data_IF_777704200452
#
_entry.id   IF_777704200452
#
_cell.length_a   1.000
_cell.length_b   1.000
_cell.length_c   1.000
_cell.angle_alpha   90.00
_cell.angle_beta   90.00
_cell.angle_gamma   90.00
#
_symmetry.space_group_name_H-M   'P 1'
#
loop_
_entity.id
_entity.type
_entity.pdbx_description
1 polymer ?
#
# COMPACT_ATOMS: atom_id res chain seq x y z
N UNK A 1 2.64 0.78 -24.50
CA UNK A 1 1.10 0.18 -24.12
C UNK A 1 0.60 -0.09 -22.76
N UNK A 2 0.51 0.50 -22.03
CA UNK A 2 0.25 -0.23 -20.57
C UNK A 2 -0.70 -1.25 -20.51
N UNK A 3 -1.04 -2.47 -20.33
CA UNK A 3 -1.99 -3.42 -20.37
C UNK A 3 -3.23 -2.92 -19.70
N UNK A 4 -4.30 -2.69 -19.73
CA UNK A 4 -5.77 -2.85 -19.76
C UNK A 4 -6.21 -2.41 -18.48
N UNK A 5 -5.57 -2.84 -17.24
CA UNK A 5 -6.46 -3.26 -15.82
C UNK A 5 -6.98 -1.61 -15.27
N UNK A 6 -7.84 -1.82 -15.05
CA UNK A 6 -8.61 -0.93 -14.28
C UNK A 6 -8.29 -0.77 -13.06
N UNK A 7 -7.92 -0.26 -12.01
CA UNK A 7 -6.86 0.41 -11.00
C UNK A 7 -8.49 1.10 -9.99
N UNK A 8 -8.46 0.94 -8.77
CA UNK A 8 -9.33 1.44 -7.58
C UNK A 8 -8.50 1.53 -6.40
N UNK A 9 -8.33 2.57 -5.88
CA UNK A 9 -7.39 2.20 -4.48
C UNK A 9 -8.71 2.85 -3.20
N UNK A 10 -8.91 1.78 -2.52
CA UNK A 10 -9.00 1.98 -0.91
C UNK A 10 -8.11 2.26 0.01
N UNK A 11 -7.99 3.82 0.53
CA UNK A 11 -7.14 4.04 1.55
C UNK A 11 -8.01 4.32 2.92
N UNK A 12 -7.80 3.52 3.95
CA UNK A 12 -8.29 3.72 5.11
C UNK A 12 -8.21 5.01 6.30
N UNK A 13 -7.15 5.03 6.21
CA UNK A 13 -6.92 6.01 7.56
C UNK A 13 -6.44 7.93 6.41
N UNK A 14 -6.08 8.79 7.14
CA UNK A 14 -5.32 9.79 6.36
C UNK A 14 -4.26 10.17 6.73
N UNK A 15 -3.60 9.36 7.38
CA UNK A 15 -1.97 9.40 7.60
C UNK A 15 -2.02 10.51 8.50
N UNK A 16 -3.26 11.18 9.46
CA UNK A 16 -2.78 12.26 10.45
C UNK A 16 -1.97 12.35 11.33
N UNK A 17 -1.70 11.00 12.39
CA UNK A 17 -0.61 10.66 12.91
C UNK A 17 0.50 10.16 12.54
N UNK A 18 1.20 10.77 11.56
CA UNK A 18 2.91 10.46 10.88
C UNK A 18 3.39 11.59 11.27
N UNK A 19 4.38 10.85 12.08
CA UNK A 19 5.60 11.60 12.75
C UNK A 19 6.81 12.34 11.25
N UNK A 20 6.14 12.00 10.24
CA UNK A 20 6.94 13.22 8.81
C UNK A 20 6.07 14.39 8.96
N UNK A 21 6.27 15.07 9.33
CA UNK A 21 5.87 16.75 9.08
C UNK A 21 6.35 17.40 7.97
N UNK A 22 6.81 16.95 6.99
CA UNK A 22 7.45 17.92 5.82
C UNK A 22 6.87 19.06 5.04
N UNK A 23 5.40 19.29 5.79
CA UNK A 23 4.99 20.48 5.72
C UNK A 23 3.76 20.61 6.89
N UNK A 24 4.27 21.90 7.52
CA UNK A 24 3.04 22.10 8.30
C UNK A 24 1.39 22.56 8.05
N UNK A 25 0.30 22.12 8.64
CA UNK A 25 -1.07 22.43 7.84
C UNK A 25 -1.62 21.76 9.03
N UNK A 26 -3.64 21.56 8.39
CA UNK A 26 -3.96 20.22 8.76
C UNK A 26 -3.79 19.23 7.60
N UNK A 27 -3.37 18.23 8.30
CA UNK A 27 -2.43 17.01 7.86
C UNK A 27 -4.06 15.79 7.09
N UNK A 28 -5.25 15.93 7.70
CA UNK A 28 -6.25 15.15 7.48
C UNK A 28 -6.72 15.89 5.51
N UNK A 29 -6.70 16.87 5.62
CA UNK A 29 -7.03 17.83 4.30
C UNK A 29 -5.82 17.76 3.77
N UNK A 30 -4.82 18.12 3.94
CA UNK A 30 -3.59 18.01 3.06
C UNK A 30 -3.20 16.85 2.65
N UNK A 31 -3.10 15.71 3.36
CA UNK A 31 -3.06 13.97 2.69
C UNK A 31 -4.34 13.60 1.83
N UNK A 32 -5.28 14.31 1.88
CA UNK A 32 -6.47 13.43 0.97
C UNK A 32 -6.34 14.19 -0.39
N UNK A 33 -5.60 15.72 -0.57
CA UNK A 33 -5.32 16.20 -1.81
C UNK A 33 -3.80 16.22 -2.21
N UNK A 34 -3.49 15.53 -1.51
CA UNK A 34 -1.95 15.10 -1.73
C UNK A 34 -1.79 13.55 -2.48
N UNK A 35 -3.07 12.48 -2.43
CA UNK A 35 -3.62 11.40 -2.74
C UNK A 35 -4.35 11.11 -3.73
N UNK A 36 -5.42 12.14 -3.86
CA UNK A 36 -5.85 12.47 -5.16
C UNK A 36 -5.00 12.83 -6.32
N UNK A 37 -4.01 13.62 -5.80
CA UNK A 37 -3.08 14.32 -6.85
C UNK A 37 -2.32 13.63 -7.61
N UNK A 38 -1.98 12.24 -6.41
CA UNK A 38 -0.83 10.93 -6.91
C UNK A 38 -1.70 10.44 -7.50
N UNK A 39 -3.04 9.69 -7.11
CA UNK A 39 -3.91 9.23 -8.05
C UNK A 39 -3.65 9.35 -9.64
N UNK A 40 -4.24 11.10 -9.79
CA UNK A 40 -4.62 11.47 -11.16
C UNK A 40 -2.94 11.08 -11.86
N UNK A 41 -2.18 11.61 -10.74
CA UNK A 41 -0.89 11.00 -12.23
C UNK A 41 -0.35 9.34 -12.63
N UNK A 42 -1.32 8.67 -11.68
CA UNK A 42 -0.95 7.25 -12.00
C UNK A 42 -2.27 6.83 -12.85
N UNK A 43 -2.93 7.51 -12.96
CA UNK A 43 -4.25 6.90 -14.05
C UNK A 43 -5.27 6.70 -13.27
N UNK A 44 -5.33 6.91 -11.86
CA UNK A 44 -6.51 5.69 -11.19
C UNK A 44 -7.57 6.86 -10.96
N UNK A 45 -8.87 6.31 -11.44
CA UNK A 45 -9.81 7.06 -11.56
C UNK A 45 -10.30 6.97 -10.50
N UNK A 46 -10.95 6.08 -9.45
CA UNK A 46 -11.46 5.76 -8.45
C UNK A 46 -10.66 5.76 -7.11
N UNK A 47 -10.00 6.51 -6.49
CA UNK A 47 -10.18 6.58 -5.32
C UNK A 47 -11.09 6.72 -3.97
N UNK A 48 -10.87 5.78 -2.73
CA UNK A 48 -12.06 5.87 -1.78
C UNK A 48 -10.82 6.33 -0.74
N UNK A 49 -10.88 7.74 -0.01
CA UNK A 49 -10.33 7.82 1.11
C UNK A 49 -11.70 8.02 2.52
N UNK A 50 -11.22 6.49 3.30
CA UNK A 50 -11.89 6.76 4.63
C UNK A 50 -11.15 7.49 5.71
N UNK A 51 -12.41 7.33 7.01
CA UNK A 51 -11.34 8.66 8.30
C UNK A 51 -11.54 7.67 9.21
N UNK A 52 -10.97 6.16 9.24
CA UNK A 52 -10.74 5.40 10.67
C UNK A 52 -9.19 6.65 11.28
N UNK A 53 -9.35 6.23 12.08
CA UNK A 53 -8.13 6.83 12.83
C UNK A 53 -6.85 6.31 12.73
N UNK A 54 -5.88 7.08 12.00
CA UNK A 54 -4.36 6.41 11.55
C UNK A 54 -4.12 5.97 13.24
N UNK A 55 -2.87 5.18 13.17
CA UNK A 55 -2.37 4.07 14.08
C UNK A 55 -3.23 3.00 14.92
N UNK A 56 -4.57 3.22 14.70
CA UNK A 56 -5.86 2.64 15.19
C UNK A 56 -6.49 1.54 14.93
N UNK A 57 -6.65 1.17 13.01
CA UNK A 57 -7.43 0.62 12.41
C UNK A 57 -7.31 -0.94 13.19
N UNK A 58 -6.34 -1.45 13.80
CA UNK A 58 -6.57 -2.56 14.82
C UNK A 58 -7.46 -2.72 15.95
N UNK A 59 -8.41 -1.32 16.20
CA UNK A 59 -8.71 -1.18 17.42
C UNK A 59 -10.30 -1.38 16.77
N UNK A 60 -10.52 -1.26 15.35
CA UNK A 60 -11.73 -1.43 14.88
C UNK A 60 -12.35 -2.79 14.63
N UNK A 61 -13.47 -2.50 14.18
CA UNK A 61 -14.24 -4.13 14.50
C UNK A 61 -13.48 -4.76 12.64
N UNK A 62 -13.04 -6.57 13.24
CA UNK A 62 -12.49 -6.78 11.60
C UNK A 62 -13.76 -7.12 10.37
N UNK A 63 -14.89 -7.32 11.37
CA UNK A 63 -16.10 -7.32 10.72
C UNK A 63 -16.56 -6.41 9.82
N UNK A 64 -16.56 -5.05 9.90
CA UNK A 64 -16.83 -4.02 9.78
C UNK A 64 -15.82 -3.22 8.45
N UNK A 65 -14.21 -3.59 8.91
CA UNK A 65 -13.60 -3.34 8.32
C UNK A 65 -13.64 -4.14 6.48
N UNK A 66 -14.04 -5.65 7.11
CA UNK A 66 -13.89 -6.35 5.83
C UNK A 66 -15.55 -6.40 4.82
N UNK A 67 -16.51 -6.00 5.61
CA UNK A 67 -17.51 -5.08 4.90
C UNK A 67 -17.30 -3.99 4.24
N UNK A 68 -16.10 -2.85 4.52
CA UNK A 68 -15.72 -1.86 3.91
C UNK A 68 -14.82 -2.37 2.46
N UNK A 69 -13.90 -3.42 2.85
CA UNK A 69 -13.43 -3.75 1.41
C UNK A 69 -14.63 -4.81 0.52
N UNK A 70 -15.41 -5.32 0.96
CA UNK A 70 -16.28 -6.18 0.36
C UNK A 70 -17.04 -4.95 -0.57
N UNK A 71 -17.58 -3.57 0.11
CA UNK A 71 -18.46 -2.75 -0.71
C UNK A 71 -17.56 -2.52 -1.56
N UNK A 72 -16.10 -1.83 -1.73
CA UNK A 72 -15.38 -1.47 -2.54
C UNK A 72 -15.56 -2.26 -3.93
N UNK A 73 -14.74 -3.37 -3.58
CA UNK A 73 -14.67 -4.30 -4.39
C UNK A 73 -16.18 -4.83 -5.34
N UNK A 74 -17.17 -4.71 -5.01
CA UNK A 74 -18.37 -4.79 -5.96
C UNK A 74 -18.80 -3.68 -6.35
N UNK A 75 -18.32 -2.37 -5.76
CA UNK A 75 -18.77 -1.23 -6.46
C UNK A 75 -17.61 -0.90 -7.45
N UNK A 76 -16.81 -1.58 -7.65
CA UNK A 76 -15.73 -1.48 -8.82
C UNK A 76 -15.80 -3.01 -9.35
N UNK A 77 -16.63 -3.89 -9.51
CA UNK A 77 -16.20 -4.81 -10.13
C UNK A 77 -14.84 -6.11 -10.23
N UNK A 78 -14.46 -5.95 -8.93
CA UNK A 78 -13.02 -6.09 -8.42
C UNK A 78 -12.63 -7.46 -8.96
N UNK A 79 -11.50 -7.71 -9.83
CA UNK A 79 -11.08 -9.54 -9.97
C UNK A 79 -10.24 -10.01 -9.33
N UNK A 80 -9.45 -8.81 -8.02
CA UNK A 80 -8.18 -8.93 -7.52
C UNK A 80 -8.03 -8.45 -6.20
N UNK A 81 -7.57 -8.43 -5.26
CA UNK A 81 -6.91 -7.31 -4.68
C UNK A 81 -5.06 -7.55 -4.47
N UNK A 82 -4.87 -6.27 -4.18
CA UNK A 82 -3.82 -5.74 -4.24
C UNK A 82 -3.15 -4.90 -2.59
N UNK A 83 -2.45 -5.60 -1.88
CA UNK A 83 -2.83 -5.78 -0.66
C UNK A 83 -1.29 -5.38 -0.23
N UNK A 84 -0.53 -5.06 1.42
CA UNK A 84 0.78 -5.46 1.40
C UNK A 84 0.78 -7.23 1.95
N UNK A 85 1.75 -7.29 2.30
CA UNK A 85 2.08 -8.65 2.46
C UNK A 85 1.46 -8.71 4.14
N UNK A 86 1.32 -10.11 4.78
CA UNK A 86 0.54 -9.61 6.07
C UNK A 86 1.16 -9.40 7.62
N UNK A 87 2.62 -9.32 7.41
CA UNK A 87 3.30 -8.50 8.30
C UNK A 87 2.59 -6.69 8.53
N UNK A 88 2.57 -6.38 6.78
CA UNK A 88 2.52 -4.78 6.51
C UNK A 88 3.63 -4.57 6.14
N UNK A 89 4.43 -5.45 5.71
CA UNK A 89 6.06 -5.10 5.49
C UNK A 89 6.71 -3.96 6.35
N UNK A 90 5.69 -3.58 7.60
CA UNK A 90 6.94 -3.10 7.97
C UNK A 90 6.68 -3.74 9.65
N UNK A 91 5.80 -4.27 9.63
CA UNK A 91 5.22 -4.55 10.74
C UNK A 91 3.99 -3.71 11.71
N UNK A 92 3.58 -2.27 11.00
CA UNK A 92 2.45 -1.36 11.04
C UNK A 92 0.99 -2.27 11.76
N UNK A 93 0.70 -1.94 13.22
CA UNK A 93 -0.29 -2.46 12.89
C UNK A 93 -1.48 -2.39 11.81
N UNK A 94 -1.76 -0.60 11.65
CA UNK A 94 -2.65 -0.70 10.18
C UNK A 94 -2.45 -1.49 8.96
N UNK A 95 -1.51 -1.27 8.75
CA UNK A 95 -1.06 -2.29 7.27
C UNK A 95 -1.72 -3.87 7.46
N UNK A 96 -1.17 -4.69 8.86
CA UNK A 96 -1.68 -6.08 8.91
C UNK A 96 -3.00 -6.04 9.02
N UNK A 97 -3.91 -5.31 9.92
CA UNK A 97 -5.08 -4.45 9.56
C UNK A 97 -5.99 -4.83 8.40
N UNK A 98 -5.73 -3.63 7.40
CA UNK A 98 -5.97 -3.79 6.68
C UNK A 98 -6.14 -5.14 5.63
N UNK A 99 -4.78 -5.45 5.78
CA UNK A 99 -4.35 -6.76 4.68
C UNK A 99 -5.74 -7.80 5.33
N UNK A 100 -5.42 -8.16 6.41
CA UNK A 100 -6.32 -9.12 7.34
C UNK A 100 -7.90 -9.02 7.08
N UNK A 101 -8.50 -7.71 7.03
CA UNK A 101 -9.44 -6.90 6.17
C UNK A 101 -9.86 -7.51 5.07
N UNK A 102 -8.67 -7.28 4.11
CA UNK A 102 -8.85 -7.64 2.76
C UNK A 102 -9.14 -9.09 2.36
N UNK A 103 -8.12 -10.01 3.17
CA UNK A 103 -8.33 -11.32 2.69
C UNK A 103 -9.63 -11.98 3.67
N UNK A 104 -9.87 -11.55 4.33
CA UNK A 104 -11.11 -11.70 5.01
C UNK A 104 -12.37 -11.57 4.24
N UNK A 105 -12.49 -10.33 2.91
CA UNK A 105 -13.36 -10.35 2.28
C UNK A 105 -13.30 -10.39 1.19
N UNK A 106 -12.18 -10.93 0.42
CA UNK A 106 -11.43 -11.74 -0.58
C UNK A 106 -12.12 -13.07 -0.25
N UNK A 107 -12.11 -13.58 0.76
CA UNK A 107 -13.02 -14.83 1.29
C UNK A 107 -13.97 -15.38 1.26
N UNK A 108 -14.90 -14.56 1.40
CA UNK A 108 -16.13 -14.25 1.41
C UNK A 108 -16.55 -13.71 -0.36
N UNK A 109 -15.64 -13.40 -1.21
CA UNK A 109 -15.74 -13.14 -2.79
C UNK A 109 -15.71 -13.99 -3.35
N UNK A 110 -14.48 -14.78 -2.96
CA UNK A 110 -13.59 -15.60 -4.11
C UNK A 110 -12.80 -15.01 -4.53
N UNK A 111 -11.99 -13.96 -4.42
CA UNK A 111 -11.45 -12.97 -5.30
C UNK A 111 -9.86 -13.57 -4.87
N UNK A 112 -8.93 -13.50 -5.99
CA UNK A 112 -6.85 -13.88 -5.59
C UNK A 112 -6.33 -12.43 -4.69
N UNK A 113 -5.72 -13.07 -4.05
CA UNK A 113 -5.01 -11.42 -3.25
C UNK A 113 -3.50 -11.93 -3.63
N UNK A 114 -3.11 -10.45 -3.97
CA UNK A 114 -1.48 -10.56 -4.19
C UNK A 114 -0.91 -9.47 -2.69
N UNK A 115 0.04 -10.09 -2.76
CA UNK A 115 0.75 -9.22 -0.98
C UNK A 115 1.99 -8.68 -1.73
N UNK A 116 1.89 -6.99 -1.74
CA UNK A 116 3.25 -6.53 -1.84
C UNK A 116 4.55 -6.62 -1.05
N UNK A 117 5.64 -6.93 -1.16
CA UNK A 117 6.48 -7.34 -0.69
C UNK A 117 8.12 -6.80 -1.02
N UNK A 118 9.00 -6.53 0.12
CA UNK A 118 10.02 -6.32 -0.39
C UNK A 118 11.19 -7.80 -0.37
N UNK A 119 12.76 -8.20 -1.30
CA UNK A 119 13.99 -9.46 -0.70
C UNK A 119 13.88 -9.05 -0.03
N UNK A 120 14.40 -10.10 0.93
CA UNK A 120 15.30 -9.94 2.36
C UNK A 120 16.22 -9.16 2.01
N UNK A 121 17.23 -9.64 1.69
CA UNK A 121 18.09 -8.44 1.31
C UNK A 121 18.35 -6.64 1.27
N UNK A 122 16.44 -6.07 0.40
CA UNK A 122 16.65 -5.16 0.59
C UNK A 122 16.08 -4.76 2.29
N UNK A 123 15.17 -5.42 2.68
CA UNK A 123 14.45 -5.62 4.31
C UNK A 123 15.90 -5.10 5.22
N UNK A 124 17.07 -5.84 4.78
CA UNK A 124 18.23 -6.27 5.96
C UNK A 124 18.92 -4.57 5.70
N UNK A 125 18.78 -4.11 4.47
CA UNK A 125 19.49 -3.11 3.90
C UNK A 125 19.18 -2.16 5.20
N UNK A 126 17.16 -1.73 4.45
CA UNK A 126 16.75 -0.72 5.31
C UNK A 126 16.62 -0.79 6.55
N UNK A 127 16.74 -2.14 7.54
CA UNK A 127 17.09 -2.29 9.11
C UNK A 127 18.26 -1.75 9.34
N UNK A 128 19.04 -2.41 8.89
CA UNK A 128 20.75 -1.64 9.33
C UNK A 128 20.79 -0.53 8.85
N UNK A 129 20.36 0.62 8.18
CA UNK A 129 20.51 1.73 7.79
C UNK A 129 19.85 2.80 8.13
N UNK A 130 18.98 2.39 9.07
CA UNK A 130 17.33 3.26 8.96
C UNK A 130 16.83 2.66 10.57
N UNK A 131 17.08 2.04 10.79
CA UNK A 131 16.48 1.24 12.34
C UNK A 131 15.16 0.84 11.70
N UNK A 132 14.80 1.14 10.37
CA UNK A 132 13.05 1.09 10.04
C UNK A 132 12.71 -0.31 10.47
N UNK A 133 11.39 -0.93 11.03
CA UNK A 133 11.03 -2.64 10.62
C UNK A 133 10.47 -2.44 9.40
N UNK A 134 10.95 -4.00 8.57
CA UNK A 134 10.61 -4.28 7.38
C UNK A 134 11.04 -5.46 7.41
N UNK A 135 9.86 -6.20 6.80
CA UNK A 135 10.18 -7.23 6.72
C UNK A 135 10.20 -8.17 5.15
N UNK A 136 10.63 -9.17 4.88
CA UNK A 136 11.43 -9.29 3.46
C UNK A 136 11.47 -10.75 2.87
N UNK A 137 11.25 -11.15 1.68
CA UNK A 137 11.29 -12.61 1.62
C UNK A 137 12.26 -13.18 1.10
N UNK A 138 13.06 -14.14 0.87
CA UNK A 138 14.05 -14.62 -0.03
C UNK A 138 13.18 -14.81 -1.42
N UNK A 139 14.14 -14.88 -2.51
CA UNK A 139 13.58 -15.22 -3.76
C UNK A 139 12.54 -15.91 -3.61
N UNK A 140 12.80 -17.63 -3.40
CA UNK A 140 11.94 -18.81 -2.96
C UNK A 140 10.91 -18.23 -2.63
N UNK A 141 10.61 -17.22 -2.01
CA UNK A 141 8.95 -16.97 -1.34
C UNK A 141 8.55 -15.62 -2.54
N UNK A 142 8.90 -14.96 -2.88
CA UNK A 142 8.09 -14.33 -3.92
C UNK A 142 7.74 -15.41 -5.23
N UNK A 143 6.54 -15.17 -5.54
CA UNK A 143 5.60 -15.60 -6.39
C UNK A 143 5.82 -14.68 -7.54
N UNK A 144 5.70 -13.49 -7.73
CA UNK A 144 5.91 -12.73 -9.02
C UNK A 144 6.88 -11.81 -9.18
N UNK A 145 7.29 -11.43 -9.81
CA UNK A 145 8.02 -10.02 -9.52
C UNK A 145 7.96 -9.52 -10.89
N UNK A 146 7.70 -8.43 -11.04
CA UNK A 146 7.06 -7.00 -11.71
C UNK A 146 8.39 -5.92 -12.26
N UNK A 147 8.48 -6.18 -13.85
CA UNK A 147 9.27 -5.08 -14.14
C UNK A 147 8.45 -3.22 -13.99
N UNK A 148 8.36 -2.36 -13.51
CA UNK A 148 7.93 -1.07 -13.63
C UNK A 148 8.65 -0.17 -14.14
N UNK A 149 7.75 1.02 -14.64
CA UNK A 149 8.41 2.39 -15.28
C UNK A 149 8.16 3.04 -13.86
N UNK A 150 9.59 3.59 -13.42
CA UNK A 150 9.60 4.65 -12.22
C UNK A 150 9.40 5.88 -12.25
N UNK A 151 9.30 5.95 -13.96
CA UNK A 151 8.74 7.72 -13.43
C UNK A 151 7.33 8.02 -13.26
N UNK A 152 6.65 7.28 -13.50
CA UNK A 152 4.86 7.70 -13.27
C UNK A 152 5.02 7.73 -11.47
N UNK A 153 5.45 6.82 -10.89
CA UNK A 153 5.27 6.35 -9.34
C UNK A 153 6.40 7.87 -8.58
N UNK A 154 7.89 8.16 -9.70
CA UNK A 154 8.53 9.10 -9.17
C UNK A 154 7.18 10.42 -8.84
N UNK A 155 6.53 10.75 -9.82
CA UNK A 155 6.09 11.60 -10.25
C UNK A 155 4.82 11.98 -8.82
N UNK A 156 4.01 10.64 -8.89
CA UNK A 156 3.05 10.06 -7.48
C UNK A 156 3.59 10.57 -6.18
N UNK A 157 4.83 10.38 -6.15
CA UNK A 157 5.66 10.37 -5.15
C UNK A 157 6.20 11.72 -4.98
N UNK A 158 6.39 12.75 -5.30
CA UNK A 158 6.20 14.38 -5.68
C UNK A 158 5.17 14.91 -5.31
N UNK A 159 3.82 14.35 -5.30
CA UNK A 159 2.61 15.43 -4.88
C UNK A 159 2.70 14.57 -3.31
N UNK A 160 3.03 13.55 -2.62
CA UNK A 160 2.88 13.64 -1.10
C UNK A 160 3.96 14.14 -0.76
N UNK A 161 3.85 15.62 -1.14
CA UNK A 161 5.49 17.04 -0.29
C UNK A 161 5.25 16.56 1.52
N UNK A 162 4.34 16.38 2.09
CA UNK A 162 3.93 16.15 3.78
C UNK A 162 4.80 14.75 3.75
N UNK A 163 5.15 13.59 3.08
CA UNK A 163 5.66 12.56 3.66
C UNK A 163 6.65 12.55 2.74
N UNK A 164 6.98 12.77 1.31
CA UNK A 164 8.33 12.10 0.77
C UNK A 164 9.58 13.27 0.81
N UNK A 165 9.47 13.15 2.15
CA UNK A 165 10.68 13.89 2.44
C UNK A 165 12.50 13.25 1.96
N UNK A 166 13.38 14.27 1.93
CA UNK A 166 14.55 13.90 1.71
C UNK A 166 15.16 13.31 2.69
N UNK A 167 16.06 12.15 2.27
CA UNK A 167 16.43 11.05 3.50
C UNK A 167 15.44 10.02 3.86
N UNK A 168 14.39 10.07 3.34
CA UNK A 168 13.47 8.93 3.94
C UNK A 168 13.57 7.51 3.54
N UNK A 169 13.43 6.42 4.37
CA UNK A 169 13.75 5.25 3.95
C UNK A 169 12.90 5.13 2.53
N UNK A 170 11.68 5.82 2.34
CA UNK A 170 11.23 5.71 0.93
C UNK A 170 11.85 5.53 -0.52
N UNK A 171 13.05 7.14 -0.51
CA UNK A 171 13.64 7.14 -1.52
C UNK A 171 15.08 5.79 -1.56
N UNK A 172 15.91 5.01 -0.42
CA UNK A 172 16.69 4.54 -0.45
C UNK A 172 15.80 3.18 -0.87
N UNK A 173 14.97 2.59 -0.17
CA UNK A 173 13.60 1.63 -0.46
C UNK A 173 14.09 1.75 -2.46
N UNK A 174 13.15 2.72 -2.93
CA UNK A 174 13.00 2.45 -4.54
C UNK A 174 14.38 2.65 -5.15
N UNK A 175 15.38 3.02 -4.59
CA UNK A 175 16.72 2.56 -5.06
C UNK A 175 17.41 1.13 -5.33
N UNK A 176 16.66 0.99 -3.71
CA UNK A 176 17.39 -1.05 -3.51
C UNK A 176 16.76 -1.62 -4.88
N UNK A 177 15.45 -1.30 -4.97
CA UNK A 177 14.42 -1.92 -5.57
C UNK A 177 14.68 -2.04 -7.51
N UNK A 178 15.20 -0.85 -7.44
CA UNK A 178 15.63 -0.67 -9.05
C UNK A 178 14.26 -0.30 -9.55
N UNK A 179 14.13 -1.07 -10.59
CA UNK A 179 13.16 -1.18 -11.89
C UNK A 179 11.94 -2.43 -11.27
N UNK A 180 12.40 -2.70 -10.06
CA UNK A 180 11.07 -4.06 -9.96
C UNK A 180 10.70 -3.62 -8.57
N UNK A 181 8.97 -4.64 -8.84
CA UNK A 181 8.43 -4.96 -7.80
C UNK A 181 8.18 -6.20 -7.07
N UNK A 182 7.62 -6.68 -6.27
CA UNK A 182 7.88 -8.11 -5.84
C UNK A 182 6.37 -8.30 -5.00
N UNK A 183 5.90 -9.40 -5.54
CA UNK A 183 4.29 -10.18 -4.91
C UNK A 183 4.34 -11.34 -4.85
N UNK A 184 3.71 -11.50 -3.75
CA UNK A 184 3.28 -12.78 -2.80
C UNK A 184 1.92 -13.43 -3.37
N UNK A 185 1.44 -14.70 -3.76
CA UNK A 185 0.06 -15.08 -3.58
C UNK A 185 -0.41 -15.22 -2.23
N UNK A 186 -1.18 -14.79 -1.46
CA UNK A 186 -1.83 -14.80 -0.58
C UNK A 186 -2.42 -15.58 -0.37
N UNK A 187 -3.53 -15.37 -1.52
CA UNK A 187 -4.85 -16.46 -2.00
C UNK A 187 -4.88 -16.46 -3.56
N UNK A 188 -4.83 -17.94 -3.98
CA UNK A 188 -4.96 -18.14 -5.27
C UNK A 188 -6.72 -17.18 -5.70
N UNK A 189 -6.94 -17.41 -6.79
CA UNK A 189 -8.48 -17.32 -7.84
C UNK A 189 -8.93 -18.43 -7.60
N UNK A 190 -10.22 -18.53 -7.80
CA UNK A 190 -11.17 -20.12 -7.75
C UNK A 190 -10.69 -20.78 -9.31
#
# INVERSE_FOLDING_TARGET
>A
AGDGARVSVLCLTHGEASTLHGVAGDLERLRADELTTAAGVLGIGDVRLLSYPDGHLSAADPGELAGRVTAAARETDAEGLLVFDPTGVTGHPDHAAATAAALRAAGGLGLPVLGWTVPEAVADRLRREYGAAFDGHPPEAVDLTVTVNRAPQLEAVACHRSQAVPGSVLWRRLELLGDREHLRRLRPGP
#
